data_IF_046954571178
#
_entry.id   IF_046954571178
#
_cell.length_a   1.000
_cell.length_b   1.000
_cell.length_c   1.000
_cell.angle_alpha   90.00
_cell.angle_beta   90.00
_cell.angle_gamma   90.00
#
_symmetry.space_group_name_H-M   'P 1'
#
loop_
_entity.id
_entity.type
_entity.pdbx_description
1 polymer ?
#
# COMPACT_ATOMS: atom_id res chain seq x y z
N UNK A 1 19.91 -21.57 -15.79
CA UNK A 1 19.92 -21.39 -17.04
C UNK A 1 20.13 -20.39 -17.71
N UNK A 2 20.45 -19.09 -18.03
CA UNK A 2 19.73 -18.45 -19.39
C UNK A 2 19.94 -18.88 -20.59
N UNK A 3 18.41 -18.57 -21.34
CA UNK A 3 18.72 -18.99 -22.45
C UNK A 3 19.40 -18.42 -23.47
N UNK A 4 19.88 -18.59 -24.43
CA UNK A 4 20.54 -18.24 -25.43
C UNK A 4 19.25 -17.16 -26.14
N UNK A 5 20.05 -15.96 -26.21
CA UNK A 5 19.08 -14.75 -26.75
C UNK A 5 18.33 -13.79 -25.80
N UNK A 6 18.31 -14.22 -24.20
CA UNK A 6 18.07 -13.85 -23.14
C UNK A 6 18.14 -12.25 -23.15
N UNK A 7 17.65 -11.39 -23.63
CA UNK A 7 18.55 -9.60 -23.09
C UNK A 7 17.84 -9.62 -21.50
N UNK A 8 18.68 -9.65 -20.60
CA UNK A 8 18.43 -9.09 -19.26
C UNK A 8 18.62 -7.36 -19.51
N UNK A 9 17.36 -7.01 -19.46
CA UNK A 9 16.94 -5.44 -19.03
C UNK A 9 17.28 -5.23 -17.96
N UNK A 10 17.93 -4.60 -17.29
CA UNK A 10 18.67 -3.83 -16.18
C UNK A 10 17.18 -2.95 -15.34
N UNK A 11 16.70 -2.71 -15.28
CA UNK A 11 15.72 -2.01 -13.83
C UNK A 11 16.83 -1.50 -12.80
N UNK A 12 16.65 0.40 -12.44
CA UNK A 12 16.92 0.70 -11.32
C UNK A 12 16.04 0.27 -10.38
N UNK A 13 17.32 0.24 -8.91
CA UNK A 13 16.64 -0.07 -7.81
C UNK A 13 15.41 0.69 -6.95
N UNK A 14 15.53 2.17 -7.44
CA UNK A 14 14.44 2.82 -7.53
C UNK A 14 12.68 2.42 -8.17
N UNK A 15 13.58 2.09 -9.70
CA UNK A 15 11.93 1.36 -10.64
C UNK A 15 11.50 0.27 -9.67
N UNK A 16 12.22 -0.47 -9.27
CA UNK A 16 12.11 -2.09 -8.76
C UNK A 16 11.18 -1.86 -7.56
N UNK A 17 11.47 -0.93 -7.00
CA UNK A 17 11.11 -0.35 -5.50
C UNK A 17 9.24 -0.02 -5.29
N UNK A 18 9.79 1.22 -6.75
CA UNK A 18 8.10 2.00 -6.98
C UNK A 18 7.19 0.84 -7.78
N UNK A 19 7.62 0.24 -8.28
CA UNK A 19 6.64 -1.34 -8.97
C UNK A 19 6.36 -2.47 -7.86
N UNK A 20 7.23 -2.17 -6.85
CA UNK A 20 7.12 -2.87 -5.67
C UNK A 20 5.95 -3.01 -5.16
N UNK A 21 5.91 -0.71 -4.67
CA UNK A 21 5.18 -0.08 -3.83
C UNK A 21 3.56 -0.13 -4.77
N UNK A 22 3.57 0.14 -5.53
CA UNK A 22 1.68 0.15 -6.47
C UNK A 22 1.54 -1.53 -6.33
N UNK A 23 1.97 -2.68 -6.27
CA UNK A 23 1.56 -3.75 -6.15
C UNK A 23 1.23 -3.87 -5.02
N UNK A 24 1.72 -3.86 -3.86
CA UNK A 24 2.05 -3.74 -2.32
C UNK A 24 1.17 -2.99 -1.62
N UNK A 25 1.25 -1.48 -1.81
CA UNK A 25 0.32 -1.02 -1.16
C UNK A 25 -0.94 -0.04 -2.04
N UNK A 26 -0.84 -0.01 -3.31
CA UNK A 26 -1.86 0.61 -4.03
C UNK A 26 -2.67 -0.20 -4.72
N UNK A 27 -2.22 -1.51 -4.75
CA UNK A 27 -3.25 -3.21 -4.86
C UNK A 27 -3.60 -3.01 -6.59
N UNK A 28 -2.49 -2.17 -7.24
CA UNK A 28 -2.41 -1.99 -8.83
C UNK A 28 -1.90 -3.55 -9.37
N UNK A 29 -3.12 -3.70 -10.32
CA UNK A 29 -2.66 -5.33 -11.46
C UNK A 29 -1.51 -5.01 -12.02
N UNK A 30 -0.53 -6.00 -11.83
CA UNK A 30 0.65 -6.33 -12.59
C UNK A 30 0.43 -6.14 -13.79
N UNK A 31 -0.56 -5.92 -14.78
CA UNK A 31 -0.70 -4.98 -15.94
C UNK A 31 -0.87 -3.84 -15.96
N UNK A 32 -1.14 -2.97 -15.07
CA UNK A 32 -1.45 -1.62 -14.59
C UNK A 32 -0.47 -1.05 -14.22
N UNK A 33 0.61 -1.82 -13.46
CA UNK A 33 2.23 -0.90 -13.07
C UNK A 33 2.69 -1.30 -13.87
N UNK A 34 3.17 -2.32 -14.90
CA UNK A 34 4.24 -2.47 -16.07
C UNK A 34 3.62 -1.24 -16.95
N UNK A 35 2.03 -1.29 -17.34
CA UNK A 35 1.71 -0.10 -18.15
C UNK A 35 2.59 1.31 -17.80
N UNK A 36 1.95 1.29 -16.41
CA UNK A 36 2.16 2.94 -15.91
C UNK A 36 4.04 3.28 -16.01
N UNK A 37 4.62 2.10 -15.65
CA UNK A 37 6.34 2.19 -15.57
C UNK A 37 6.89 2.02 -16.43
N UNK A 38 6.11 1.65 -17.99
CA UNK A 38 6.84 1.26 -19.03
C UNK A 38 7.83 0.16 -19.41
N UNK A 39 7.05 -1.08 -18.39
CA UNK A 39 7.84 -2.60 -18.14
C UNK A 39 7.07 -3.20 -19.24
N UNK A 40 7.60 -3.64 -20.49
CA UNK A 40 7.61 -3.84 -21.39
C UNK A 40 6.79 -5.39 -21.25
N UNK A 41 7.74 -6.54 -20.39
CA UNK A 41 7.77 -7.45 -19.92
C UNK A 41 6.52 -7.85 -18.33
N UNK A 42 5.35 -7.70 -18.65
CA UNK A 42 5.03 -7.70 -16.98
C UNK A 42 5.17 -8.65 -15.99
N UNK A 43 5.94 -9.75 -16.22
CA UNK A 43 6.35 -11.19 -15.64
C UNK A 43 7.85 -10.36 -14.67
N UNK A 44 8.60 -9.20 -15.11
CA UNK A 44 9.18 -8.89 -14.57
C UNK A 44 8.66 -7.88 -13.09
N UNK A 45 7.77 -7.54 -13.21
CA UNK A 45 6.96 -6.88 -12.11
C UNK A 45 6.73 -7.87 -10.44
N UNK A 46 6.28 -9.15 -11.32
CA UNK A 46 5.80 -9.72 -10.10
C UNK A 46 7.29 -10.82 -9.49
N UNK A 47 8.19 -11.26 -10.92
CA UNK A 47 9.95 -11.34 -10.06
C UNK A 47 10.34 -10.84 -9.41
N UNK A 48 10.32 -9.28 -9.26
CA UNK A 48 10.61 -8.20 -8.46
C UNK A 48 9.83 -7.78 -7.20
N UNK A 49 8.34 -8.05 -7.29
CA UNK A 49 8.01 -8.47 -5.67
C UNK A 49 8.18 -9.52 -5.14
N UNK A 50 8.50 -11.02 -6.05
CA UNK A 50 8.67 -12.29 -5.25
C UNK A 50 10.22 -12.03 -4.73
N UNK A 51 11.03 -11.50 -5.45
CA UNK A 51 12.34 -11.64 -4.63
C UNK A 51 12.27 -10.78 -3.47
N UNK A 52 11.48 -9.41 -3.20
CA UNK A 52 11.24 -8.54 -2.33
C UNK A 52 10.68 -9.28 -1.20
N UNK A 53 10.26 -10.04 -1.21
CA UNK A 53 9.02 -10.94 -0.07
C UNK A 53 10.21 -12.29 0.41
N UNK A 54 11.08 -12.93 -0.69
CA UNK A 54 12.07 -13.44 -0.36
C UNK A 54 12.85 -13.00 0.71
N UNK A 55 13.16 -11.71 0.58
CA UNK A 55 14.59 -10.59 1.43
C UNK A 55 13.58 -10.54 2.93
N UNK A 56 12.59 -11.36 3.06
CA UNK A 56 11.71 -10.54 4.36
C UNK A 56 11.60 -9.30 4.06
N UNK A 57 11.15 -8.50 2.80
CA UNK A 57 10.65 -7.27 2.25
C UNK A 57 9.09 -7.05 2.56
N UNK A 58 8.70 -7.24 3.86
CA UNK A 58 7.21 -7.23 4.21
C UNK A 58 6.86 -5.55 4.30
N UNK A 59 6.03 -5.25 3.13
CA UNK A 59 5.00 -4.06 3.21
C UNK A 59 4.15 -3.97 4.44
N UNK A 60 4.39 -3.17 4.98
CA UNK A 60 3.34 -2.75 6.50
C UNK A 60 1.70 -2.92 6.48
N UNK A 61 1.24 -3.05 4.74
CA UNK A 61 -0.26 -2.97 5.02
C UNK A 61 -0.56 -4.44 4.40
N UNK A 62 -1.90 -4.35 4.44
CA UNK A 62 -2.67 -5.68 4.66
C UNK A 62 -3.06 -5.21 2.54
N UNK A 63 -3.74 -6.71 2.81
CA UNK A 63 -3.89 -6.59 0.94
C UNK A 63 -5.04 -6.02 0.71
N UNK A 64 -5.50 -5.37 -0.08
CA UNK A 64 -6.63 -4.33 -0.46
C UNK A 64 -7.98 -5.46 0.34
N UNK A 65 -8.64 -4.87 0.72
CA UNK A 65 -10.29 -5.94 1.52
C UNK A 65 -10.37 -6.64 2.60
N UNK A 66 -8.58 -6.55 3.22
CA UNK A 66 -8.45 -7.26 4.51
C UNK A 66 -9.18 -6.18 5.22
N UNK A 67 -10.44 -6.27 6.02
CA UNK A 67 -10.94 -5.45 6.41
C UNK A 67 -10.48 -5.95 8.24
N UNK A 68 -10.05 -6.76 8.36
CA UNK A 68 -9.97 -8.01 10.10
C UNK A 68 -8.23 -6.76 10.43
N UNK A 69 -7.08 -6.95 9.33
CA UNK A 69 -6.14 -6.35 9.81
C UNK A 69 -6.37 -4.81 10.25
N UNK A 70 -7.18 -3.78 9.54
CA UNK A 70 -7.46 -2.56 9.68
C UNK A 70 -8.53 -2.36 11.09
N UNK A 71 -9.58 -3.55 11.64
CA UNK A 71 -10.91 -3.47 12.11
C UNK A 71 -10.09 -2.92 13.59
N UNK A 72 -9.20 -3.66 13.91
CA UNK A 72 -8.40 -3.05 15.81
C UNK A 72 -8.63 -1.75 15.57
N UNK A 73 -7.30 -1.17 14.49
CA UNK A 73 -7.33 0.47 14.82
C UNK A 73 -8.20 1.05 13.97
N UNK A 74 -9.06 0.63 12.90
CA UNK A 74 -10.21 1.78 12.85
C UNK A 74 -11.36 1.55 14.28
N UNK A 75 -11.61 0.72 15.10
CA UNK A 75 -12.60 0.75 16.19
C UNK A 75 -11.72 1.37 17.11
N UNK A 76 -10.39 1.49 17.38
CA UNK A 76 -9.82 2.22 18.42
C UNK A 76 -9.79 3.48 18.39
N UNK A 77 -9.71 4.16 16.82
CA UNK A 77 -9.87 5.91 16.65
C UNK A 77 -11.15 6.16 16.14
N UNK A 78 -11.79 5.14 16.01
CA UNK A 78 -13.33 5.48 15.60
C UNK A 78 -14.09 5.81 17.78
N UNK A 79 -13.34 5.06 18.44
CA UNK A 79 -13.43 5.06 20.28
C UNK A 79 -13.13 6.77 20.63
N UNK A 80 -11.75 6.67 20.26
CA UNK A 80 -11.05 8.26 20.43
C UNK A 80 -11.40 9.14 20.02
N UNK A 81 -12.01 9.29 19.12
CA UNK A 81 -12.97 10.72 18.34
C UNK A 81 -14.24 10.69 18.82
N UNK A 82 -14.98 9.39 19.29
CA UNK A 82 -16.24 9.81 20.13
C UNK A 82 -15.84 10.37 21.23
N UNK A 83 -15.15 9.69 22.54
CA UNK A 83 -14.24 10.16 23.23
C UNK A 83 -14.18 11.78 23.28
N UNK A 84 -13.35 11.88 22.75
CA UNK A 84 -12.81 13.35 22.44
C UNK A 84 -14.18 14.42 22.35
N UNK A 85 -15.04 14.04 21.69
CA UNK A 85 -16.27 14.70 22.08
C UNK A 85 -16.68 15.37 23.62
N UNK A 86 -16.85 14.15 24.30
CA UNK A 86 -16.95 14.51 25.76
C UNK A 86 -16.50 14.98 26.72
N UNK A 87 -14.75 15.08 26.17
CA UNK A 87 -13.86 15.75 26.78
C UNK A 87 -14.05 17.39 26.63
N UNK A 88 -14.17 17.99 25.40
CA UNK A 88 -14.36 19.16 25.33
C UNK A 88 -16.21 19.61 25.13
N UNK A 89 -16.06 20.78 26.62
CA UNK A 89 -17.39 21.49 26.68
C UNK A 89 -17.69 22.46 25.37
N UNK A 90 -17.95 21.73 24.05
CA UNK A 90 -18.46 22.79 22.69
C UNK A 90 -19.81 23.04 23.64
N UNK A 91 -20.01 24.32 23.27
CA UNK A 91 -21.23 25.70 23.51
C UNK A 91 -22.21 25.03 22.50
N UNK A 92 -21.83 25.04 21.34
CA UNK A 92 -22.69 25.13 19.97
C UNK A 92 -21.80 24.06 19.20
N UNK A 93 -23.01 23.48 18.12
CA UNK A 93 -23.06 22.25 17.02
C UNK A 93 -21.51 22.67 16.30
N UNK A 94 -21.46 23.51 15.88
CA UNK A 94 -19.97 24.06 15.18
C UNK A 94 -18.84 23.69 15.71
N UNK A 95 -18.97 23.91 16.82
CA UNK A 95 -17.23 23.61 17.85
C UNK A 95 -17.59 21.73 17.78
N UNK A 96 -18.22 21.08 17.70
CA UNK A 96 -18.48 19.78 18.23
C UNK A 96 -17.91 19.16 16.57
N UNK A 97 -18.34 20.10 15.49
CA UNK A 97 -18.18 19.00 14.12
C UNK A 97 -16.62 19.64 14.29
N UNK A 98 -16.18 20.88 14.83
CA UNK A 98 -14.28 20.94 14.45
C UNK A 98 -13.31 20.10 15.37
N UNK A 99 -14.47 19.94 16.38
CA UNK A 99 -13.94 18.58 17.38
C UNK A 99 -13.66 17.47 17.10
N UNK A 100 -14.28 17.05 16.24
CA UNK A 100 -14.36 15.60 15.41
C UNK A 100 -13.76 15.12 14.05
N UNK A 101 -13.40 16.36 13.78
CA UNK A 101 -12.31 16.48 12.44
C UNK A 101 -11.00 15.89 12.58
#
# INVERSE_FOLDING_TARGET
MAKKGQTYRWYSLELKLEAARLVNEEHMSIREVAKRLGIQIKSQVQVCNRKLKQLGMLGSYSRRGNCLDNACIESFFSHLKTEKIYLNEAANKAEVEQASE
#
